data_IF_720695504229
#
_entry.id   IF_720695504229
#
_cell.length_a   1.000
_cell.length_b   1.000
_cell.length_c   1.000
_cell.angle_alpha   90.00
_cell.angle_beta   90.00
_cell.angle_gamma   90.00
#
_symmetry.space_group_name_H-M   'P 1'
#
loop_
_entity.id
_entity.type
_entity.pdbx_description
1 polymer ?
#
# COMPACT_ATOMS: atom_id res chain seq x y z
N UNK A 1 -12.85 2.47 15.56
CA UNK A 1 -12.90 4.00 15.22
C UNK A 1 -14.32 4.29 15.79
N UNK A 2 -14.94 5.74 16.06
CA UNK A 2 -16.03 5.99 16.61
C UNK A 2 -16.70 6.75 15.13
N UNK A 3 -15.63 7.46 14.59
CA UNK A 3 -16.32 7.42 12.85
C UNK A 3 -15.61 6.63 11.98
N UNK A 4 -16.18 6.76 11.17
CA UNK A 4 -15.78 6.56 9.61
C UNK A 4 -14.24 7.26 8.80
N UNK A 5 -14.81 8.47 8.80
CA UNK A 5 -13.95 9.55 8.35
C UNK A 5 -13.40 10.42 9.32
N UNK A 6 -13.40 10.67 10.09
CA UNK A 6 -12.76 11.63 10.81
C UNK A 6 -12.90 10.96 12.54
N UNK A 7 -11.71 10.89 13.17
CA UNK A 7 -11.72 10.43 14.56
C UNK A 7 -11.99 11.57 15.49
N UNK A 8 -13.04 11.61 16.70
CA UNK A 8 -13.60 12.67 17.36
C UNK A 8 -12.91 13.81 17.94
N UNK A 9 -11.70 13.75 18.67
CA UNK A 9 -10.53 13.95 19.25
C UNK A 9 -9.32 13.31 18.58
N UNK A 10 -8.06 13.74 19.23
CA UNK A 10 -6.51 13.17 19.53
C UNK A 10 -6.59 12.18 20.36
N UNK A 11 -7.32 12.02 21.51
CA UNK A 11 -7.86 10.98 22.31
C UNK A 11 -7.94 10.26 21.65
N UNK A 12 -8.90 9.65 20.77
CA UNK A 12 -9.44 8.64 20.32
C UNK A 12 -8.26 8.13 19.31
N UNK A 13 -7.35 9.28 18.49
CA UNK A 13 -6.39 8.75 17.71
C UNK A 13 -5.20 7.95 18.73
N UNK A 14 -4.61 9.03 19.48
CA UNK A 14 -3.63 7.90 20.43
C UNK A 14 -4.31 6.42 21.17
N UNK A 15 -5.25 6.45 21.58
CA UNK A 15 -5.93 5.55 21.68
C UNK A 15 -6.30 4.23 21.16
N UNK A 16 -6.38 4.25 19.69
CA UNK A 16 -6.04 3.91 18.27
C UNK A 16 -4.66 3.25 18.42
N UNK A 17 -3.69 4.09 18.47
CA UNK A 17 -2.35 3.86 17.91
C UNK A 17 -1.65 3.06 19.60
N UNK A 18 -2.32 3.42 20.67
CA UNK A 18 -1.56 2.38 21.80
C UNK A 18 -2.40 1.45 21.64
N UNK A 19 -3.75 0.76 21.61
CA UNK A 19 -4.05 -0.54 21.38
C UNK A 19 -3.17 -1.28 20.20
N UNK A 20 -3.15 -0.86 19.32
CA UNK A 20 -2.10 -1.47 18.12
C UNK A 20 -0.85 -2.15 18.95
N UNK A 21 -0.20 -0.62 19.43
CA UNK A 21 1.65 -1.17 20.35
C UNK A 21 1.08 -2.40 21.12
N UNK A 22 -0.15 -1.88 21.95
CA UNK A 22 -0.14 -3.11 23.25
C UNK A 22 -1.00 -4.48 22.38
N UNK A 23 -1.26 -4.77 21.45
CA UNK A 23 -1.21 -5.80 20.50
C UNK A 23 0.05 -6.62 20.16
N UNK A 24 1.47 -5.49 20.19
CA UNK A 24 2.80 -5.95 19.98
C UNK A 24 2.94 -5.51 18.48
N UNK A 25 1.88 -4.90 17.86
CA UNK A 25 2.38 -4.06 16.55
C UNK A 25 3.38 -3.00 16.53
N UNK A 26 4.23 -3.05 15.82
CA UNK A 26 4.85 -1.49 15.58
C UNK A 26 4.56 -0.30 14.43
N UNK A 27 3.52 -1.46 13.74
CA UNK A 27 3.18 -0.31 12.30
C UNK A 27 1.72 -0.29 11.76
N UNK A 28 1.42 -0.15 11.07
CA UNK A 28 -0.05 -0.20 10.03
C UNK A 28 -0.19 0.33 8.73
N UNK A 29 -0.90 -0.20 7.93
CA UNK A 29 -1.25 0.34 6.57
C UNK A 29 -2.71 0.67 6.79
N UNK A 30 -2.84 1.88 6.63
CA UNK A 30 -4.14 2.60 6.18
C UNK A 30 -4.47 2.17 4.94
N UNK A 31 -5.41 1.23 4.98
CA UNK A 31 -5.64 0.56 3.81
C UNK A 31 -7.30 1.77 2.66
N UNK A 32 -6.38 1.99 1.62
CA UNK A 32 -7.35 2.48 0.76
C UNK A 32 -7.79 4.03 1.26
N UNK A 33 -6.98 4.83 2.51
CA UNK A 33 -7.34 6.08 3.09
C UNK A 33 -6.54 7.12 3.29
N UNK A 34 -6.53 7.83 2.97
CA UNK A 34 -5.51 9.53 3.51
C UNK A 34 -6.36 9.30 4.65
N UNK A 35 -5.37 9.45 5.95
CA UNK A 35 -5.90 9.81 7.17
C UNK A 35 -5.64 11.26 7.22
N UNK A 36 -6.29 12.38 8.42
CA UNK A 36 -6.01 12.94 8.93
C UNK A 36 -4.80 13.33 9.27
N UNK A 37 -4.31 14.70 9.34
CA UNK A 37 -2.56 15.25 9.29
C UNK A 37 -2.52 14.70 10.86
N UNK A 38 -3.53 14.93 11.71
CA UNK A 38 -3.76 14.58 13.72
C UNK A 38 -3.07 13.39 13.78
N UNK A 39 -3.77 12.36 12.61
CA UNK A 39 -3.55 10.95 12.91
C UNK A 39 -1.86 10.74 12.55
N UNK A 40 -1.18 11.20 11.42
CA UNK A 40 0.44 10.75 10.93
C UNK A 40 1.09 11.88 12.28
N UNK A 41 0.94 12.90 12.66
CA UNK A 41 1.69 13.68 13.89
C UNK A 41 1.43 12.91 15.29
N UNK A 42 0.37 12.39 15.41
CA UNK A 42 0.94 11.20 16.62
C UNK A 42 1.10 9.90 16.11
N UNK A 43 1.35 9.28 15.04
CA UNK A 43 1.83 8.43 14.75
C UNK A 43 3.73 8.35 14.72
N UNK A 44 3.89 9.88 14.59
CA UNK A 44 5.09 10.33 14.83
C UNK A 44 5.52 10.69 16.13
N UNK A 45 4.85 11.15 16.90
CA UNK A 45 5.10 11.11 18.15
C UNK A 45 5.12 10.17 19.36
N UNK A 46 4.16 8.60 18.91
CA UNK A 46 4.10 7.28 19.62
C UNK A 46 5.31 6.56 18.53
N UNK A 47 6.07 6.57 17.84
CA UNK A 47 6.45 6.13 17.21
C UNK A 47 6.21 4.62 16.18
N UNK A 48 4.92 5.29 15.87
CA UNK A 48 4.00 4.08 14.94
C UNK A 48 4.18 4.03 13.45
N UNK A 49 4.96 2.83 12.84
CA UNK A 49 5.22 3.14 11.70
C UNK A 49 3.69 2.97 10.63
N UNK A 50 4.14 3.62 9.69
CA UNK A 50 2.74 4.15 8.59
C UNK A 50 3.12 3.62 7.31
N UNK A 51 2.46 2.72 6.33
CA UNK A 51 1.99 2.38 5.20
C UNK A 51 0.93 3.56 4.85
N UNK A 52 1.36 4.75 3.90
CA UNK A 52 0.52 5.61 3.35
C UNK A 52 -0.03 5.43 1.91
N UNK A 53 -1.49 4.86 2.02
CA UNK A 53 -2.34 4.32 1.32
C UNK A 53 -3.13 4.80 0.06
N UNK A 54 -3.35 5.01 -1.07
CA UNK A 54 -3.84 6.25 -2.04
C UNK A 54 -5.35 5.39 -1.79
N UNK A 55 -6.70 5.85 -2.05
CA UNK A 55 -8.07 5.34 -1.91
C UNK A 55 -7.51 5.09 -3.46
N UNK A 56 -8.19 3.92 -3.83
CA UNK A 56 -8.43 3.30 -5.52
C UNK A 56 -9.87 3.66 -6.11
N UNK A 57 -9.62 3.75 -7.36
CA UNK A 57 -11.12 4.14 -8.04
C UNK A 57 -11.83 3.05 -8.32
N UNK A 58 -13.18 2.80 -8.19
CA UNK A 58 -14.07 1.57 -8.93
C UNK A 58 -13.78 1.09 -10.17
N UNK A 59 -13.69 2.32 -10.97
CA UNK A 59 -14.11 2.33 -12.88
C UNK A 59 -12.50 3.26 -13.16
N UNK A 60 -12.01 2.09 -13.75
CA UNK A 60 -10.62 2.72 -14.80
C UNK A 60 -11.64 3.59 -16.03
N UNK A 61 -10.76 4.73 -16.01
CA UNK A 61 -11.14 6.03 -16.76
C UNK A 61 -10.60 7.22 -16.50
N UNK A 62 -10.65 8.09 -17.94
CA UNK A 62 -9.44 9.48 -17.96
C UNK A 62 -10.28 9.97 -16.38
N UNK A 63 -10.96 9.77 -16.20
CA UNK A 63 -11.26 11.00 -14.67
C UNK A 63 -10.62 10.09 -13.65
N UNK A 64 -10.51 8.75 -13.60
CA UNK A 64 -9.83 8.03 -12.23
C UNK A 64 -8.08 8.08 -12.56
N UNK A 65 -7.80 8.07 -13.41
CA UNK A 65 -6.57 8.10 -13.81
C UNK A 65 -6.22 9.99 -13.39
N UNK A 66 -6.64 10.93 -13.76
CA UNK A 66 -6.54 12.35 -13.48
C UNK A 66 -6.76 12.11 -11.88
N UNK A 67 -7.67 12.05 -11.29
CA UNK A 67 -7.97 12.01 -9.61
C UNK A 67 -6.79 11.67 -9.30
N UNK A 68 -6.20 9.97 -9.27
CA UNK A 68 -5.84 9.08 -8.91
C UNK A 68 -3.87 9.69 -8.48
N UNK A 69 -3.46 10.57 -9.66
CA UNK A 69 -2.49 11.39 -9.66
C UNK A 69 -2.69 12.55 -9.31
N UNK A 70 -3.51 13.78 -9.39
CA UNK A 70 -3.83 14.42 -8.30
C UNK A 70 -3.93 14.25 -6.79
N UNK A 71 -4.43 13.00 -6.56
CA UNK A 71 -4.65 12.78 -5.09
C UNK A 71 -3.25 12.12 -4.67
N UNK A 72 -2.32 11.83 -5.69
CA UNK A 72 -1.42 11.28 -5.19
C UNK A 72 -0.27 11.98 -5.15
N UNK A 73 -0.57 13.47 -5.80
CA UNK A 73 0.54 14.29 -5.79
C UNK A 73 0.43 15.40 -4.37
N UNK A 74 -0.89 15.39 -4.07
CA UNK A 74 -1.62 16.30 -2.88
C UNK A 74 -1.36 14.91 -1.37
N UNK A 75 -1.53 14.18 -2.03
CA UNK A 75 -0.77 13.55 -0.47
C UNK A 75 0.38 13.60 -0.06
N UNK A 76 1.28 13.11 -1.03
CA UNK A 76 2.67 14.01 -0.75
C UNK A 76 3.16 15.16 -0.24
N UNK A 77 2.80 16.31 -0.75
CA UNK A 77 2.99 17.50 -0.94
C UNK A 77 2.49 17.75 0.61
N UNK A 78 1.26 17.02 1.00
CA UNK A 78 1.29 17.09 2.87
C UNK A 78 1.56 16.37 3.77
N UNK A 79 2.18 15.21 3.67
CA UNK A 79 2.17 14.39 4.53
C UNK A 79 3.96 14.13 3.98
N UNK A 80 4.87 14.50 3.46
CA UNK A 80 6.25 14.29 3.29
C UNK A 80 7.07 14.19 3.95
N UNK A 81 6.35 14.99 5.33
CA UNK A 81 7.75 15.71 6.53
C UNK A 81 7.26 14.71 7.71
N UNK A 82 6.48 13.64 7.22
CA UNK A 82 6.12 12.64 8.36
C UNK A 82 7.35 11.33 8.80
N UNK A 83 7.60 11.35 9.58
CA UNK A 83 9.03 9.94 9.30
C UNK A 83 8.22 9.03 9.85
N UNK A 84 7.08 9.05 10.67
CA UNK A 84 6.42 7.65 10.59
C UNK A 84 5.75 7.27 9.24
N UNK A 85 5.30 7.81 8.02
CA UNK A 85 5.55 7.25 6.71
C UNK A 85 6.62 6.55 6.26
N UNK A 86 6.49 5.21 6.11
CA UNK A 86 8.31 4.37 5.61
C UNK A 86 7.48 4.16 4.00
N UNK A 87 6.52 3.92 3.66
CA UNK A 87 6.24 3.51 2.06
C UNK A 87 4.77 3.82 2.01
N UNK A 88 4.70 4.28 0.25
CA UNK A 88 3.22 4.86 -0.17
C UNK A 88 3.21 3.21 -1.04
N UNK A 89 1.39 3.61 -1.00
CA UNK A 89 0.92 2.36 -1.70
C UNK A 89 -0.27 3.47 -2.83
N UNK A 90 0.09 3.20 -4.09
CA UNK A 90 -0.63 3.74 -5.23
C UNK A 90 -1.86 3.05 -5.03
N UNK A 91 -1.80 1.55 -5.10
CA UNK A 91 -3.00 1.17 -5.38
C UNK A 91 -3.16 -0.55 -4.56
N UNK A 92 -4.34 -1.25 -4.21
CA UNK A 92 -4.43 -2.19 -3.48
C UNK A 92 -4.87 -3.36 -4.47
N UNK A 93 -4.83 -4.27 -4.80
CA UNK A 93 -5.79 -5.53 -4.98
C UNK A 93 -6.23 -5.41 -6.05
N UNK A 94 -5.33 -4.87 -7.11
CA UNK A 94 -5.81 -4.21 -8.10
C UNK A 94 -7.44 -3.60 -8.25
N UNK A 95 -7.93 -2.69 -6.89
CA UNK A 95 -9.24 -2.20 -7.35
C UNK A 95 -8.76 -1.23 -8.41
N UNK A 96 -10.01 -0.88 -9.18
CA UNK A 96 -9.59 0.14 -10.15
C UNK A 96 -9.10 0.12 -11.38
N UNK A 97 -8.23 -1.11 -11.33
CA UNK A 97 -7.24 -1.57 -12.44
C UNK A 97 -7.83 -3.35 -12.82
N UNK A 98 -8.78 -3.30 -12.65
CA UNK A 98 -8.70 -4.96 -12.54
C UNK A 98 -8.42 -6.03 -13.82
N UNK A 99 -8.48 -5.05 -15.04
CA UNK A 99 -7.30 -5.96 -15.94
C UNK A 99 -6.19 -5.48 -15.88
N UNK A 100 -5.43 -4.91 -15.21
CA UNK A 100 -4.02 -4.86 -15.46
C UNK A 100 -3.06 -5.48 -16.00
N UNK A 101 -3.38 -7.12 -15.50
CA UNK A 101 -3.17 -8.14 -15.89
C UNK A 101 -2.78 -8.38 -18.24
N UNK A 102 -3.76 -7.59 -18.43
CA UNK A 102 -4.00 -7.83 -20.04
C UNK A 102 -4.34 -6.35 -20.60
N UNK A 103 -4.43 -5.37 -19.52
CA UNK A 103 -5.11 -4.12 -20.45
C UNK A 103 -3.60 -2.80 -20.52
N UNK A 104 -2.88 -2.22 -21.31
CA UNK A 104 -2.01 -1.97 -21.02
C UNK A 104 -1.70 -0.24 -20.96
N UNK A 105 -3.03 0.02 -20.72
CA UNK A 105 -3.40 1.45 -20.76
C UNK A 105 -3.70 1.00 -18.75
N UNK A 106 -3.74 0.29 -18.05
CA UNK A 106 -3.63 0.08 -17.05
C UNK A 106 -2.56 0.01 -16.21
N UNK A 107 -2.03 -0.97 -16.75
CA UNK A 107 -0.67 -1.05 -16.63
C UNK A 107 0.29 -0.12 -16.49
N UNK A 108 0.17 0.98 -17.76
CA UNK A 108 0.61 2.08 -17.74
C UNK A 108 0.74 3.44 -16.50
N UNK A 109 -1.08 3.30 -15.95
CA UNK A 109 -0.72 3.85 -14.91
C UNK A 109 -0.62 3.67 -13.94
N UNK A 110 -0.31 2.53 -13.65
CA UNK A 110 0.45 2.01 -12.31
C UNK A 110 2.05 2.03 -12.32
N UNK A 111 1.96 2.30 -13.12
CA UNK A 111 3.48 2.39 -13.61
C UNK A 111 3.48 3.73 -13.45
N UNK A 112 2.64 5.12 -13.95
CA UNK A 112 2.89 6.32 -13.64
C UNK A 112 2.22 6.55 -12.60
N UNK A 113 1.88 6.11 -11.52
CA UNK A 113 1.51 6.07 -9.91
C UNK A 113 2.70 5.51 -9.34
N UNK A 114 3.48 4.63 -9.66
CA UNK A 114 4.66 4.10 -9.03
C UNK A 114 5.80 5.15 -9.41
N UNK A 115 5.78 5.39 -10.58
CA UNK A 115 7.40 6.71 -10.72
C UNK A 115 6.64 8.08 -10.04
N UNK A 116 5.64 8.65 -10.20
CA UNK A 116 5.32 10.00 -9.76
C UNK A 116 5.75 10.02 -7.86
N UNK A 117 5.04 8.66 -7.53
CA UNK A 117 5.81 8.78 -6.18
C UNK A 117 7.16 8.81 -5.72
N UNK A 118 7.95 7.64 -7.03
CA UNK A 118 9.49 7.70 -6.81
C UNK A 118 10.02 9.51 -7.24
N UNK A 119 9.81 10.07 -7.90
CA UNK A 119 9.90 11.15 -8.08
C UNK A 119 9.60 11.91 -7.04
N UNK A 120 8.64 12.12 -6.32
CA UNK A 120 8.28 13.18 -5.11
C UNK A 120 9.08 12.84 -4.30
N UNK A 121 9.48 11.53 -3.78
CA UNK A 121 10.11 10.72 -2.93
C UNK A 121 10.79 9.71 -3.07
N UNK A 122 11.85 10.05 -3.39
CA UNK A 122 13.29 9.00 -3.59
C UNK A 122 13.61 8.71 -2.32
N UNK A 123 12.84 8.76 -1.17
CA UNK A 123 13.44 8.32 0.41
C UNK A 123 12.73 7.57 0.92
N UNK A 124 11.37 6.77 0.08
CA UNK A 124 11.01 6.26 1.18
C UNK A 124 9.93 4.96 -0.24
N UNK A 125 9.77 3.53 0.45
CA UNK A 125 9.42 2.67 -0.77
C UNK A 125 7.99 2.39 -1.23
N UNK A 126 8.16 1.94 -2.65
CA UNK A 126 6.67 2.25 -3.08
C UNK A 126 6.15 0.28 -3.50
N UNK A 127 4.84 0.10 -2.74
CA UNK A 127 4.74 -0.83 -3.35
C UNK A 127 3.35 -0.92 -4.29
N UNK A 128 3.49 -0.66 -5.60
CA UNK A 128 2.77 -0.46 -6.57
C UNK A 128 1.00 -0.29 -6.78
N UNK A 129 1.18 -2.17 -6.21
CA UNK A 129 -0.28 -2.40 -6.15
C UNK A 129 0.05 -3.73 -5.04
N UNK A 130 -0.48 -3.16 -3.90
CA UNK A 130 -0.43 -3.97 -2.70
C UNK A 130 -1.19 -5.27 -2.34
N UNK A 131 -0.65 -6.45 -2.89
CA UNK A 131 -1.24 -7.65 -3.24
C UNK A 131 -0.59 -8.59 -4.21
N UNK A 132 -1.02 -9.21 -5.10
CA UNK A 132 -0.24 -10.31 -5.92
C UNK A 132 -0.32 -9.76 -7.67
N UNK A 133 -0.46 -8.76 -7.94
CA UNK A 133 -0.61 -8.31 -9.52
C UNK A 133 0.18 -7.02 -9.39
N UNK A 134 1.62 -7.00 -9.97
CA UNK A 134 2.87 -6.21 -10.10
C UNK A 134 3.05 -5.47 -10.79
N UNK A 135 3.99 -4.28 -10.80
CA UNK A 135 4.35 -4.02 -11.90
C UNK A 135 5.78 -3.62 -11.85
N UNK A 136 6.65 -3.89 -12.25
CA UNK A 136 8.23 -3.52 -12.22
C UNK A 136 9.11 -2.96 -11.31
N UNK A 137 8.40 -1.44 -11.56
CA UNK A 137 9.05 -0.73 -10.56
C UNK A 137 8.32 -0.50 -8.87
N UNK A 138 7.86 -1.85 -8.83
CA UNK A 138 7.64 -2.03 -6.90
C UNK A 138 8.64 -2.08 -6.53
N UNK A 139 9.12 -1.62 -5.29
CA UNK A 139 10.11 -1.93 -4.46
C UNK A 139 9.80 -3.23 -3.05
N UNK A 140 8.50 -3.56 -3.40
CA UNK A 140 8.05 -4.68 -2.35
C UNK A 140 7.21 -5.74 -3.03
N UNK A 141 7.68 -6.90 -2.61
CA UNK A 141 6.57 -7.78 -3.67
C UNK A 141 5.49 -8.45 -2.31
N UNK A 142 4.54 -7.66 -1.87
CA UNK A 142 3.88 -7.88 -1.16
C UNK A 142 2.52 -8.88 -1.75
N UNK A 143 2.30 -9.81 -1.07
CA UNK A 143 1.20 -11.14 -1.17
C UNK A 143 0.13 -10.71 0.26
N UNK A 144 -1.15 -10.86 -0.40
CA UNK A 144 -2.06 -10.76 0.02
C UNK A 144 -2.48 -12.45 0.57
N UNK A 145 -2.67 -12.98 1.40
CA UNK A 145 -2.89 -14.64 2.05
C UNK A 145 -4.61 -14.52 2.71
N UNK A 146 -5.54 -14.74 2.17
CA UNK A 146 -6.53 -15.39 2.83
C UNK A 146 -6.59 -16.31 3.41
N UNK A 147 -6.16 -17.36 3.23
CA UNK A 147 -6.37 -18.54 3.53
C UNK A 147 -6.38 -17.89 5.35
N UNK A 148 -7.24 -18.93 6.36
CA UNK A 148 -7.58 -19.08 7.36
C UNK A 148 -6.89 -20.85 8.22
N UNK A 149 -6.25 -21.49 6.77
CA UNK A 149 -6.03 -22.71 7.70
C UNK A 149 -4.36 -22.54 8.84
N UNK A 150 -3.90 -22.98 9.88
CA UNK A 150 -3.02 -23.06 10.19
C UNK A 150 -1.83 -23.39 9.37
N UNK A 151 -2.39 -24.17 8.15
CA UNK A 151 -1.45 -24.62 6.90
C UNK A 151 -0.29 -23.52 6.28
N UNK A 152 -1.71 -22.89 6.49
CA UNK A 152 -1.15 -21.41 5.54
C UNK A 152 0.80 -20.33 5.95
N UNK A 153 0.58 -20.98 7.50
CA UNK A 153 1.69 -20.37 8.21
C UNK A 153 3.04 -21.20 7.91
N UNK A 154 2.90 -22.95 7.39
CA UNK A 154 3.78 -23.44 7.30
C UNK A 154 4.49 -23.28 5.79
N UNK A 155 3.69 -22.94 4.65
CA UNK A 155 4.08 -22.39 3.67
C UNK A 155 4.74 -20.76 3.92
N UNK A 156 5.42 -20.09 4.48
CA UNK A 156 6.38 -19.11 5.02
C UNK A 156 7.03 -19.48 5.81
N UNK A 157 7.77 -20.50 6.33
CA UNK A 157 8.06 -21.02 7.02
C UNK A 157 9.78 -21.41 6.25
N UNK A 158 9.63 -21.78 5.27
CA UNK A 158 10.79 -21.91 4.25
C UNK A 158 11.23 -20.80 3.36
N UNK A 159 11.89 -19.52 3.92
CA UNK A 159 11.99 -18.38 2.77
C UNK A 159 12.65 -19.18 1.35
N UNK A 160 13.22 -20.03 1.13
CA UNK A 160 13.43 -20.79 -0.26
C UNK A 160 12.41 -21.02 -0.97
N UNK A 161 11.73 -21.78 -0.32
CA UNK A 161 10.18 -22.51 -1.02
C UNK A 161 9.56 -21.02 -1.28
N UNK A 162 9.40 -20.23 -0.37
CA UNK A 162 8.89 -19.20 -0.69
C UNK A 162 8.82 -18.25 -1.45
N UNK A 163 10.51 -17.75 -1.75
CA UNK A 163 10.85 -17.25 -2.74
C UNK A 163 10.95 -18.23 -4.48
N UNK A 164 11.26 -19.50 -4.43
CA UNK A 164 11.69 -20.19 -5.51
C UNK A 164 10.15 -21.05 -6.17
N UNK A 165 9.53 -21.30 -5.27
CA UNK A 165 8.61 -22.33 -5.42
C UNK A 165 6.98 -22.06 -5.82
N UNK A 166 6.80 -21.42 -4.19
CA UNK A 166 5.25 -20.86 -3.75
C UNK A 166 5.11 -19.52 -4.18
N UNK A 167 5.51 -18.57 -4.37
CA UNK A 167 5.21 -16.72 -4.70
C UNK A 167 5.26 -17.03 -6.11
N UNK A 168 5.89 -17.77 -7.45
CA UNK A 168 5.60 -17.89 -8.69
C UNK A 168 4.20 -18.11 -8.90
N UNK A 169 3.21 -18.92 -8.55
CA UNK A 169 1.92 -18.98 -9.04
C UNK A 169 1.33 -17.55 -8.50
N UNK A 170 1.51 -17.10 -7.52
CA UNK A 170 0.67 -15.90 -6.88
C UNK A 170 1.47 -14.71 -7.69
N UNK A 171 2.51 -14.75 -7.83
CA UNK A 171 2.94 -13.53 -8.21
C UNK A 171 2.86 -13.27 -9.79
N UNK A 172 1.73 -12.24 -10.32
CA UNK A 172 1.60 -12.48 -11.67
C UNK A 172 1.95 -10.90 -11.89
N UNK A 173 3.09 -11.13 -12.33
CA UNK A 173 3.46 -9.52 -13.32
C UNK A 173 2.61 -8.97 -14.30
N UNK A 174 1.88 -7.71 -14.45
CA UNK A 174 1.41 -7.36 -15.56
C UNK A 174 1.54 -7.61 -16.66
N UNK A 175 3.22 -7.53 -17.31
CA UNK A 175 3.21 -7.60 -18.56
C UNK A 175 3.76 -8.81 -18.80
N UNK A 176 3.30 -10.58 -18.02
CA UNK A 176 3.93 -11.37 -18.06
C UNK A 176 5.31 -11.47 -17.89
N UNK A 177 6.23 -10.41 -16.97
CA UNK A 177 7.78 -10.48 -16.54
C UNK A 177 7.23 -10.94 -15.31
N UNK A 178 8.73 -11.94 -14.90
CA UNK A 178 8.95 -12.64 -13.54
C UNK A 178 9.98 -11.32 -12.98
N UNK A 179 9.45 -11.24 -11.82
CA UNK A 179 9.88 -10.12 -10.50
C UNK A 179 11.72 -10.76 -10.82
N UNK A 180 12.48 -10.13 -11.21
CA UNK A 180 13.88 -9.84 -10.59
C UNK A 180 14.68 -9.05 -10.11
N UNK A 181 14.23 -9.56 -8.39
CA UNK A 181 15.01 -8.24 -7.25
C UNK A 181 16.33 -8.81 -7.40
#
# INVERSE_FOLDING_TARGET
PDTLLTPPDDEAIRRDIRLVQEMGFNGVRKHQKLEAPRFYYWADRMGLLVWGELPSAYLFNDRAIRAGSEVAFDFLERDYNHPSIITWVPANESWGISNVRSDRSQQEYCRMLTSQLHALDPTRLVSANDGWEQVEQTDLCAIHDYSLAPESCDAYEDWDAVTKTQMRPRLVFADGNSWRG
#
